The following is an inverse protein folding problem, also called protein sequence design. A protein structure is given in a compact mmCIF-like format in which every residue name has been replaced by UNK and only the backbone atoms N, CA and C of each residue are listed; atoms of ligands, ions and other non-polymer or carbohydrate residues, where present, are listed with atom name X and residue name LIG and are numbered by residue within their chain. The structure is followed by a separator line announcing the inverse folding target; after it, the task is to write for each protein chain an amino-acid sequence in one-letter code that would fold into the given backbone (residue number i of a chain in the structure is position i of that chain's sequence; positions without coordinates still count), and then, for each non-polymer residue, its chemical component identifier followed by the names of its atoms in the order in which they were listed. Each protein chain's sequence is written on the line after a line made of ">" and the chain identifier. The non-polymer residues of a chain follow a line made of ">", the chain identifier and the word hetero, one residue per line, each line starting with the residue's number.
data_IF_322801715020
#
_entry.id   IF_322801715020
#
_cell.length_a   1.000
_cell.length_b   1.000
_cell.length_c   1.000
_cell.angle_alpha   90.00
_cell.angle_beta   90.00
_cell.angle_gamma   90.00
#
_symmetry.space_group_name_H-M   'P 1'
#
loop_
_entity.id
_entity.type
_entity.pdbx_description
1 polymer ?
#
# COMPACT_ATOMS: atom_id res chain seq x y z
N UNK A 1 -6.08 11.13 19.42
CA UNK A 1 -4.83 11.19 18.02
C UNK A 1 -4.41 9.81 17.40
N UNK A 2 -5.21 9.20 16.74
CA UNK A 2 -5.20 7.49 16.68
C UNK A 2 -3.80 7.97 15.57
N UNK A 3 -2.97 7.01 15.70
CA UNK A 3 -1.45 6.65 15.19
C UNK A 3 -2.30 6.24 13.55
N UNK A 4 -1.82 7.13 12.21
CA UNK A 4 -2.45 6.71 11.27
C UNK A 4 -2.04 4.93 10.41
N UNK A 5 -1.04 4.44 11.53
CA UNK A 5 -1.09 3.37 11.47
C UNK A 5 -1.89 2.22 11.90
N UNK A 6 -3.09 2.60 12.74
CA UNK A 6 -4.06 2.29 13.81
C UNK A 6 -5.58 2.27 12.66
N UNK A 7 -5.76 3.53 12.35
CA UNK A 7 -6.22 3.86 11.08
C UNK A 7 -5.88 2.60 10.30
N UNK A 8 -5.24 2.54 9.44
CA UNK A 8 -5.15 1.92 8.34
C UNK A 8 -5.27 0.20 8.52
N UNK A 9 -4.71 -0.64 9.98
CA UNK A 9 -5.35 -1.27 10.44
C UNK A 9 -6.46 -2.16 10.51
N UNK A 10 -7.33 -0.60 11.32
CA UNK A 10 -9.00 -0.91 10.81
C UNK A 10 -9.64 -1.14 9.58
N UNK A 11 -8.85 -0.45 8.72
CA UNK A 11 -9.60 -0.55 7.10
C UNK A 11 -8.99 -1.96 6.70
N UNK A 12 -7.94 -2.44 6.82
CA UNK A 12 -7.60 -3.77 6.23
C UNK A 12 -8.33 -5.00 6.96
N UNK A 13 -8.93 -4.43 8.59
CA UNK A 13 -9.87 -5.78 8.77
C UNK A 13 -10.77 -5.62 8.81
N UNK A 14 -11.14 -4.38 8.08
CA UNK A 14 -12.93 -4.14 6.83
C UNK A 14 -13.29 -4.87 5.58
N UNK A 15 -13.58 -6.00 5.76
CA UNK A 15 -13.71 -6.85 4.27
C UNK A 15 -15.03 -5.93 3.54
N UNK A 16 -15.02 -4.77 4.05
CA UNK A 16 -15.57 -3.24 3.07
C UNK A 16 -15.06 -2.29 2.63
N UNK A 17 -13.78 -2.50 3.21
CA UNK A 17 -13.06 -1.85 2.16
C UNK A 17 -11.99 -2.51 1.08
N UNK A 18 -12.13 -1.63 -0.32
CA UNK A 18 -11.50 -2.14 -1.21
C UNK A 18 -10.04 -2.17 -1.11
N UNK A 19 -9.24 -3.14 -1.61
CA UNK A 19 -7.56 -3.51 -1.83
C UNK A 19 -7.88 -2.03 -2.23
N UNK A 20 -8.08 -1.41 -3.15
CA UNK A 20 -7.42 0.20 -3.87
C UNK A 20 -7.53 1.31 -2.82
N UNK A 21 -8.55 1.22 -2.10
CA UNK A 21 -8.97 2.12 -1.21
C UNK A 21 -8.02 2.06 -0.05
N UNK A 22 -7.43 0.93 0.21
CA UNK A 22 -6.72 0.43 1.54
C UNK A 22 -5.43 0.85 0.94
N UNK A 23 -4.53 0.25 -0.36
CA UNK A 23 -3.33 0.88 -1.00
C UNK A 23 -3.18 2.61 -0.97
N UNK A 24 -4.48 2.93 -1.20
CA UNK A 24 -4.16 4.58 -1.15
C UNK A 24 -3.99 5.36 0.41
N UNK A 25 -4.45 4.63 1.28
CA UNK A 25 -4.29 4.91 2.74
C UNK A 25 -2.95 4.56 2.96
N UNK A 26 -2.41 3.38 3.16
CA UNK A 26 -0.92 2.97 3.01
C UNK A 26 0.44 3.79 2.04
N UNK A 27 -0.34 3.98 0.78
CA UNK A 27 0.61 5.64 0.68
C UNK A 27 0.62 6.73 1.41
N UNK A 28 -0.20 6.78 1.76
CA UNK A 28 -0.25 8.34 2.52
C UNK A 28 0.48 7.87 3.92
N UNK A 29 0.45 6.70 4.67
CA UNK A 29 1.71 6.71 5.69
C UNK A 29 3.02 6.11 5.08
N UNK A 30 2.96 5.50 3.77
CA UNK A 30 4.61 5.49 3.03
C UNK A 30 4.92 6.68 3.22
N UNK A 31 3.89 8.26 2.61
CA UNK A 31 5.26 9.28 2.57
C UNK A 31 4.99 9.81 4.14
N UNK A 32 4.23 9.61 4.60
CA UNK A 32 4.63 10.12 6.47
C UNK A 32 5.46 9.78 7.11
N UNK A 33 6.12 8.17 6.41
CA UNK A 33 6.66 7.67 7.19
C UNK A 33 8.42 7.64 6.71
N UNK A 34 8.20 8.86 5.30
CA UNK A 34 9.44 8.55 4.49
C UNK A 34 9.98 6.88 3.80
N UNK A 35 9.43 6.16 3.78
CA UNK A 35 9.24 4.60 3.23
C UNK A 35 9.46 4.69 1.76
N UNK A 36 10.46 5.13 0.80
CA UNK A 36 10.75 5.30 0.02
C UNK A 36 9.87 3.82 -0.81
N UNK A 37 10.73 2.52 -0.51
CA UNK A 37 10.92 1.45 -1.04
C UNK A 37 9.32 1.04 -0.96
N UNK A 38 8.61 1.71 0.18
CA UNK A 38 7.05 0.89 0.30
C UNK A 38 6.20 1.91 -0.78
N UNK A 39 6.37 3.29 -0.67
CA UNK A 39 5.65 3.82 -1.48
C UNK A 39 5.91 3.35 -3.28
N UNK A 40 6.94 2.86 -3.86
CA UNK A 40 7.35 2.78 -4.93
C UNK A 40 6.26 0.95 -5.35
N UNK A 41 6.62 0.64 -4.25
CA UNK A 41 5.77 -1.09 -4.36
C UNK A 41 4.25 -0.39 -4.31
N UNK A 42 3.87 0.25 -3.75
CA UNK A 42 2.20 1.04 -3.78
C UNK A 42 1.84 1.68 -5.45
N UNK A 43 2.86 2.15 -5.48
CA UNK A 43 2.90 2.77 -6.83
C UNK A 43 2.82 1.85 -8.38
N UNK A 44 3.58 0.58 -7.87
CA UNK A 44 3.18 -0.50 -9.24
C UNK A 44 2.25 -1.46 -9.01
N UNK A 45 2.11 -1.76 -7.51
CA UNK A 45 0.64 -1.88 -7.59
C UNK A 45 -0.66 -1.82 -7.88
N UNK A 46 -0.23 -0.01 -8.29
CA UNK A 46 -1.79 0.80 -8.61
C UNK A 46 -1.47 1.02 -9.75
N UNK A 47 -0.20 1.17 -10.28
CA UNK A 47 -0.34 1.39 -11.93
C UNK A 47 -0.13 -0.25 -12.75
N UNK A 48 -0.01 -0.92 -11.70
CA UNK A 48 0.12 -2.32 -12.54
C UNK A 48 2.06 -2.35 -13.08
N UNK A 49 2.41 -3.34 -13.12
CA UNK A 49 3.49 -4.16 -13.53
C UNK A 49 3.74 -4.49 -14.61
N UNK A 50 4.58 -3.33 -15.22
CA UNK A 50 4.96 -2.79 -16.73
C UNK A 50 5.91 -3.77 -17.48
N UNK A 51 6.90 -4.44 -16.28
CA UNK A 51 7.53 -5.72 -16.39
C UNK A 51 7.66 -6.74 -16.12
N UNK A 52 8.28 -7.72 -16.92
CA UNK A 52 8.15 -9.19 -16.67
C UNK A 52 8.67 -9.62 -15.20
N UNK A 53 9.75 -8.47 -15.01
CA UNK A 53 10.80 -8.89 -13.54
C UNK A 53 10.27 -7.93 -12.54
N UNK A 54 9.78 -6.72 -12.86
CA UNK A 54 8.46 -6.69 -11.47
C UNK A 54 7.53 -7.74 -10.59
N UNK A 55 7.13 -8.49 -11.64
CA UNK A 55 6.78 -10.10 -11.07
C UNK A 55 6.89 -10.87 -10.10
N UNK A 56 7.68 -10.36 -9.54
CA UNK A 56 9.17 -11.63 -8.31
C UNK A 56 8.89 -11.04 -6.64
N UNK A 57 8.64 -9.80 -7.16
CA UNK A 57 8.43 -9.04 -5.07
C UNK A 57 7.05 -9.38 -4.91
N UNK A 58 6.23 -9.59 -5.11
CA UNK A 58 4.94 -10.24 -4.73
C UNK A 58 4.63 -11.73 -4.09
N UNK A 59 5.54 -12.60 -4.93
CA UNK A 59 5.66 -14.43 -4.88
C UNK A 59 6.63 -14.65 -3.97
N UNK A 60 7.46 -13.50 -3.10
CA UNK A 60 8.43 -14.18 -2.47
C UNK A 60 7.87 -14.04 -0.73
#
# INVERSE_FOLDING_TARGET
>A
MGSLVIELQKDAYDPSVSALTLLRKALVVAKKLDIKEFQKWIDLELSGYTSTSDRQICLG
#
